data_IF_137481418562
#
_entry.id   IF_137481418562
#
_cell.length_a   1.000
_cell.length_b   1.000
_cell.length_c   1.000
_cell.angle_alpha   90.00
_cell.angle_beta   90.00
_cell.angle_gamma   90.00
#
_symmetry.space_group_name_H-M   'P 1'
#
loop_
_entity.id
_entity.type
_entity.pdbx_description
1 polymer ?
#
# COMPACT_ATOMS: atom_id res chain seq x y z
N UNK A 1 2.27 -7.11 6.75
CA UNK A 1 0.73 -6.45 7.14
C UNK A 1 0.84 -5.26 5.93
N UNK A 2 -0.37 -5.25 5.17
CA UNK A 2 -0.69 -3.96 4.56
C UNK A 2 -1.44 -2.29 5.04
N UNK A 3 -0.76 -1.94 4.79
CA UNK A 3 -1.71 -0.67 4.93
C UNK A 3 -1.47 0.85 4.39
N UNK A 4 -2.57 2.23 4.72
CA UNK A 4 -2.75 3.04 3.27
C UNK A 4 -3.18 2.55 2.75
N UNK A 5 -3.92 3.36 1.40
CA UNK A 5 -4.54 3.06 0.28
C UNK A 5 -4.24 1.55 -0.46
N UNK A 6 -5.31 1.22 -1.08
CA UNK A 6 -5.08 -0.15 -1.51
C UNK A 6 -4.42 0.18 -3.02
N UNK A 7 -3.32 -0.85 -3.77
CA UNK A 7 -3.49 -0.26 -4.92
C UNK A 7 -2.89 -1.68 -5.57
N UNK A 8 -2.97 -1.91 -6.84
CA UNK A 8 -2.10 -3.05 -7.68
C UNK A 8 -1.19 -3.55 -7.23
N UNK A 9 -0.96 -5.10 -7.12
CA UNK A 9 0.35 -5.72 -6.57
C UNK A 9 0.35 -5.73 -5.55
N UNK A 10 -0.77 -5.26 -4.65
CA UNK A 10 -0.15 -6.18 -3.11
C UNK A 10 -0.49 -7.09 -2.62
N UNK A 11 -1.32 -8.33 -3.85
CA UNK A 11 -1.48 -9.39 -3.65
C UNK A 11 -0.46 -10.49 -4.16
N UNK A 12 0.50 -9.44 -5.04
CA UNK A 12 1.57 -10.16 -5.08
C UNK A 12 2.82 -10.39 -4.00
N UNK A 13 2.88 -8.95 -3.79
CA UNK A 13 3.90 -8.43 -2.44
C UNK A 13 3.63 -9.86 -1.33
N UNK A 14 2.68 -9.89 -1.13
CA UNK A 14 2.22 -10.78 0.22
C UNK A 14 2.22 -12.07 -0.27
N UNK A 15 1.65 -12.41 -1.74
CA UNK A 15 2.08 -13.92 -2.21
C UNK A 15 4.10 -14.14 -2.06
N UNK A 16 4.58 -13.32 -2.57
CA UNK A 16 6.28 -13.21 -2.73
C UNK A 16 7.08 -13.45 -1.61
N UNK A 17 6.78 -12.55 -0.49
CA UNK A 17 7.08 -12.95 0.88
C UNK A 17 6.59 -14.06 1.34
N UNK A 18 5.35 -14.15 1.32
CA UNK A 18 4.87 -15.56 2.05
C UNK A 18 5.49 -16.88 1.90
N UNK A 19 5.45 -17.13 0.63
CA UNK A 19 6.03 -18.23 -0.03
C UNK A 19 8.18 -18.22 0.10
N UNK A 20 8.68 -16.70 0.04
CA UNK A 20 9.50 -16.62 0.12
C UNK A 20 10.40 -17.10 1.30
N UNK A 21 9.35 -16.81 2.20
CA UNK A 21 9.55 -17.00 3.88
C UNK A 21 9.57 -18.43 4.06
N UNK A 22 8.41 -18.93 4.00
CA UNK A 22 8.45 -20.58 3.89
C UNK A 22 9.48 -21.10 3.31
N UNK A 23 9.34 -21.25 2.14
CA UNK A 23 9.91 -22.04 1.25
C UNK A 23 11.87 -21.86 1.31
N UNK A 24 12.50 -20.69 1.08
CA UNK A 24 13.58 -20.44 1.51
C UNK A 24 14.22 -20.41 2.78
N UNK A 25 13.89 -19.63 3.62
CA UNK A 25 14.14 -19.65 5.23
C UNK A 25 12.91 -21.15 5.99
N UNK A 26 11.86 -21.15 5.81
CA UNK A 26 11.44 -21.92 6.85
C UNK A 26 10.33 -21.61 8.30
N UNK A 27 10.32 -20.51 8.00
CA UNK A 27 9.48 -19.20 8.63
C UNK A 27 8.04 -19.06 8.59
N UNK A 28 7.53 -18.86 9.77
CA UNK A 28 5.45 -19.10 9.67
C UNK A 28 5.35 -17.79 9.41
N UNK A 29 4.87 -17.60 8.84
CA UNK A 29 4.30 -15.99 8.30
C UNK A 29 2.56 -15.66 9.01
N UNK A 30 2.51 -14.79 9.62
CA UNK A 30 1.37 -14.12 10.30
C UNK A 30 0.65 -12.88 9.46
N UNK A 31 -0.39 -13.08 8.55
CA UNK A 31 -1.00 -11.71 7.92
C UNK A 31 -1.66 -11.15 9.14
N UNK A 32 -1.31 -9.94 9.57
CA UNK A 32 -2.14 -8.93 9.95
C UNK A 32 -2.90 -8.21 9.30
N UNK A 33 -4.04 -8.42 9.96
CA UNK A 33 -5.28 -7.83 9.29
C UNK A 33 -5.79 -5.95 9.34
N UNK A 34 -6.44 -5.38 8.19
CA UNK A 34 -6.20 -4.18 8.19
C UNK A 34 -5.20 -3.48 8.40
N UNK A 35 -4.14 -3.34 8.20
CA UNK A 35 -2.97 -2.92 8.59
C UNK A 35 -2.35 -2.88 10.13
N UNK A 36 -2.06 -1.50 10.67
CA UNK A 36 -2.03 -1.20 12.02
C UNK A 36 -3.52 -0.99 13.01
N UNK A 37 -4.61 -0.94 12.16
CA UNK A 37 -5.58 -1.48 13.42
C UNK A 37 -5.89 -2.74 13.54
N UNK A 38 -5.34 -4.11 12.70
CA UNK A 38 -5.26 -5.28 13.28
C UNK A 38 -4.37 -5.70 14.24
N UNK A 39 -3.19 -4.91 14.29
CA UNK A 39 -2.18 -4.54 15.35
C UNK A 39 -2.58 -4.06 16.78
N UNK A 40 -3.16 -2.79 16.65
CA UNK A 40 -4.02 -2.55 17.78
C UNK A 40 -5.13 -3.40 18.43
N UNK A 41 -5.94 -3.75 17.70
CA UNK A 41 -7.42 -4.92 17.89
C UNK A 41 -6.42 -6.39 17.89
N UNK A 42 -5.14 -6.74 17.61
CA UNK A 42 -4.78 -8.13 17.90
C UNK A 42 -5.40 -9.03 16.93
N UNK A 43 -5.45 -8.59 15.47
CA UNK A 43 -6.39 -9.65 14.43
C UNK A 43 -5.27 -9.79 13.57
N UNK A 44 -4.86 -10.73 13.29
CA UNK A 44 -4.13 -11.82 12.48
C UNK A 44 -4.53 -12.64 12.13
N UNK A 45 -4.31 -13.24 10.90
CA UNK A 45 -4.25 -15.04 10.64
C UNK A 45 -2.90 -15.58 10.05
N UNK A 46 -2.61 -17.19 10.04
CA UNK A 46 -1.66 -17.60 9.49
C UNK A 46 -1.99 -17.95 8.01
N UNK A 47 -0.80 -17.41 6.86
CA UNK A 47 -0.78 -17.21 6.01
C UNK A 47 0.29 -18.24 5.08
N UNK A 48 -0.75 -19.33 4.67
CA UNK A 48 0.48 -20.55 4.22
C UNK A 48 0.23 -20.52 2.51
N UNK A 49 0.76 -21.35 1.91
CA UNK A 49 1.04 -21.52 0.88
C UNK A 49 -0.03 -21.14 0.20
N UNK A 50 -1.35 -22.35 0.93
CA UNK A 50 -2.42 -22.38 0.01
C UNK A 50 -3.35 -21.06 -0.15
N UNK A 51 -3.17 -20.10 0.89
CA UNK A 51 -3.96 -18.73 1.41
C UNK A 51 -3.09 -18.20 0.19
N UNK A 52 -1.49 -18.36 -0.26
CA UNK A 52 -1.39 -17.29 -1.06
C UNK A 52 -1.39 -17.49 -2.66
N UNK A 53 -2.28 -18.71 -2.77
CA UNK A 53 -2.26 -19.14 -4.34
C UNK A 53 -3.48 -18.94 -4.99
N UNK A 54 -2.97 -18.35 -6.03
CA UNK A 54 -3.94 -18.01 -7.39
C UNK A 54 -4.14 -16.62 -7.31
N UNK A 55 -3.79 -15.52 -5.64
CA UNK A 55 -3.83 -14.54 -5.71
C UNK A 55 -3.60 -13.22 -6.59
N UNK A 56 -2.32 -13.76 -7.26
CA UNK A 56 -1.91 -12.40 -8.30
C UNK A 56 -2.77 -11.68 -9.18
N UNK A 57 -3.64 -12.01 -9.39
CA UNK A 57 -4.92 -11.41 -10.06
C UNK A 57 -6.21 -10.69 -9.87
N UNK A 58 -6.15 -10.89 -7.80
CA UNK A 58 -7.11 -10.54 -7.23
C UNK A 58 -6.92 -9.38 -6.85
N UNK A 59 -7.41 -7.93 -7.17
CA UNK A 59 -7.57 -6.45 -7.02
C UNK A 59 -7.80 -6.33 -5.20
N UNK A 60 -7.08 -4.85 -4.91
CA UNK A 60 -6.74 -4.89 -3.40
C UNK A 60 -5.88 -5.71 -2.60
N UNK A 61 -6.32 -6.31 -0.91
CA UNK A 61 -5.55 -7.27 -0.60
C UNK A 61 -6.36 -8.12 0.07
N UNK A 62 -5.86 -9.47 -0.08
CA UNK A 62 -6.75 -10.38 0.88
C UNK A 62 -6.51 -10.05 2.80
N UNK A 63 -5.64 -8.84 2.94
CA UNK A 63 -5.52 -8.68 4.30
C UNK A 63 -6.19 -7.85 4.59
N UNK A 64 -6.89 -6.77 3.86
CA UNK A 64 -7.80 -5.98 4.27
C UNK A 64 -6.87 -4.51 4.03
N UNK A 65 -7.05 -2.95 4.37
CA UNK A 65 -6.18 -2.25 4.23
C UNK A 65 -6.64 -1.26 5.60
N UNK A 66 -6.52 -0.55 6.40
CA UNK A 66 -6.85 0.75 6.77
C UNK A 66 -6.08 2.15 6.69
N UNK A 67 -7.02 2.77 6.16
CA UNK A 67 -6.25 4.33 5.45
C UNK A 67 -6.00 5.45 6.39
N UNK A 68 -6.33 5.27 7.78
CA UNK A 68 -6.30 6.16 8.63
C UNK A 68 -5.83 5.55 10.17
N UNK A 69 -5.54 4.49 9.99
CA UNK A 69 -5.03 4.02 11.30
C UNK A 69 -3.44 4.49 11.97
N UNK A 70 -3.47 5.27 12.91
CA UNK A 70 -2.36 6.17 13.20
C UNK A 70 -2.17 5.50 14.89
N UNK A 71 -1.37 3.97 14.86
CA UNK A 71 -0.92 4.36 16.61
C UNK A 71 -0.53 5.31 17.38
N UNK A 72 -0.54 5.84 17.17
CA UNK A 72 0.33 7.18 18.22
C UNK A 72 -0.65 8.28 18.80
N UNK A 73 -1.88 8.05 17.60
CA UNK A 73 -3.00 9.21 17.41
C UNK A 73 -4.08 8.35 16.78
N UNK A 74 -4.14 7.55 17.53
CA UNK A 74 -5.59 6.44 17.69
C UNK A 74 -6.74 7.19 18.44
N UNK A 75 -7.58 6.55 17.11
CA UNK A 75 -9.15 6.88 18.25
C UNK A 75 -9.97 5.53 17.56
N UNK A 76 -10.93 5.05 18.28
CA UNK A 76 -11.63 3.35 18.32
C UNK A 76 -13.04 4.02 17.51
N UNK A 77 -13.36 5.22 17.77
CA UNK A 77 -14.43 5.83 16.62
C UNK A 77 -14.70 7.12 16.84
N UNK A 78 -15.39 7.72 15.90
CA UNK A 78 -15.28 9.05 15.84
C UNK A 78 -15.08 10.26 17.00
N UNK A 79 -15.60 10.19 17.60
CA UNK A 79 -16.14 10.22 19.09
C UNK A 79 -15.35 10.14 20.19
N UNK A 80 -14.39 9.39 20.33
CA UNK A 80 -13.64 8.72 20.97
C UNK A 80 -12.51 9.51 21.24
N UNK A 81 -11.57 9.94 22.28
CA UNK A 81 -10.54 10.45 23.11
C UNK A 81 -9.62 9.88 21.67
N UNK A 82 -8.53 11.08 21.61
CA UNK A 82 -7.10 10.23 20.74
C UNK A 82 -6.61 9.70 21.92
N UNK A 83 -5.94 8.26 22.04
CA UNK A 83 -4.88 7.69 22.63
C UNK A 83 -3.70 7.33 21.70
N UNK A 84 -2.50 7.41 22.54
CA UNK A 84 -1.60 6.94 22.36
C UNK A 84 -1.53 4.99 22.59
N UNK A 85 -1.67 4.55 21.21
CA UNK A 85 -1.64 2.81 21.02
C UNK A 85 -0.58 2.00 20.79
N UNK A 86 0.72 2.86 20.75
CA UNK A 86 1.51 2.12 20.23
C UNK A 86 2.14 0.87 21.06
N UNK A 87 2.63 1.15 22.59
CA UNK A 87 2.53 0.05 23.65
C UNK A 87 2.17 -1.14 23.26
N UNK A 88 0.66 -1.06 22.73
CA UNK A 88 -0.10 -1.67 22.40
C UNK A 88 0.19 -2.53 21.24
N UNK A 89 0.24 -2.15 20.71
CA UNK A 89 0.83 -2.55 18.73
C UNK A 89 2.20 -3.92 19.14
N UNK A 90 3.36 -2.90 20.29
CA UNK A 90 4.18 -3.96 20.77
C UNK A 90 4.31 -4.93 21.61
N UNK A 91 3.16 -5.11 22.20
CA UNK A 91 2.85 -5.64 22.80
C UNK A 91 2.12 -7.06 22.09
N UNK A 92 1.51 -6.88 20.89
CA UNK A 92 0.78 -7.61 20.60
C UNK A 92 1.47 -8.46 19.60
N UNK A 93 2.74 -7.66 19.25
CA UNK A 93 4.15 -8.22 18.74
C UNK A 93 4.98 -9.28 19.33
N UNK A 94 5.09 -9.23 20.68
CA UNK A 94 5.50 -9.69 21.44
C UNK A 94 4.48 -10.57 21.83
N UNK A 95 3.36 -10.67 22.08
CA UNK A 95 2.48 -12.18 22.41
C UNK A 95 2.68 -12.91 21.52
N UNK A 96 2.58 -12.42 19.99
CA UNK A 96 2.40 -12.96 18.98
C UNK A 96 3.83 -13.55 19.08
N UNK A 97 5.08 -13.47 19.09
CA UNK A 97 6.55 -13.73 19.03
C UNK A 97 6.96 -13.72 17.46
N UNK A 98 6.22 -11.94 17.27
CA UNK A 98 6.87 -12.07 16.02
C UNK A 98 8.18 -11.22 16.03
N UNK A 99 9.35 -12.15 15.11
CA UNK A 99 10.82 -11.41 15.12
C UNK A 99 11.01 -10.54 14.28
N UNK A 100 10.05 -10.42 13.16
CA UNK A 100 10.16 -9.19 12.53
C UNK A 100 8.76 -9.00 11.55
N UNK A 101 8.44 -7.60 11.62
CA UNK A 101 7.64 -6.84 11.06
C UNK A 101 8.07 -6.50 9.26
N UNK A 102 7.00 -7.11 8.58
CA UNK A 102 6.65 -6.31 7.27
C UNK A 102 6.25 -5.93 6.79
N UNK A 103 5.99 -4.26 6.71
CA UNK A 103 4.91 -3.36 6.38
C UNK A 103 5.37 -3.09 4.66
N UNK A 104 3.91 -3.38 4.17
CA UNK A 104 3.72 -3.16 2.59
C UNK A 104 2.81 -1.44 2.89
N UNK A 105 3.19 -0.71 2.65
CA UNK A 105 2.61 0.90 2.49
C UNK A 105 3.19 2.20 1.91
N UNK A 106 2.63 3.22 1.90
CA UNK A 106 2.59 4.48 1.18
C UNK A 106 3.68 5.21 2.24
N UNK A 107 3.91 6.14 1.90
CA UNK A 107 4.92 7.32 2.73
C UNK A 107 4.32 7.17 4.47
N UNK A 108 3.14 7.43 4.76
CA UNK A 108 2.61 7.96 6.17
C UNK A 108 2.61 6.44 6.87
N UNK A 109 2.20 5.27 6.08
CA UNK A 109 2.26 3.94 6.81
C UNK A 109 3.67 3.13 6.93
N UNK A 110 4.91 3.77 6.26
CA UNK A 110 6.27 3.65 6.57
C UNK A 110 6.83 4.95 7.47
N UNK A 111 6.46 5.54 7.27
CA UNK A 111 6.66 7.02 8.95
C UNK A 111 6.15 6.46 9.98
N UNK A 112 5.07 6.00 9.85
CA UNK A 112 5.22 5.30 11.66
C UNK A 112 5.98 3.94 11.63
N UNK A 113 6.11 3.15 10.78
CA UNK A 113 6.61 1.71 11.07
C UNK A 113 8.27 2.45 11.39
N UNK A 114 8.58 3.46 10.92
CA UNK A 114 9.93 3.55 11.45
C UNK A 114 9.85 4.39 12.61
N UNK A 115 8.72 4.50 13.75
CA UNK A 115 9.03 5.05 14.43
C UNK A 115 8.73 3.42 15.70
N UNK A 116 7.96 2.74 15.40
CA UNK A 116 8.62 1.45 15.84
C UNK A 116 9.80 0.56 15.49
N UNK A 117 10.67 0.91 14.61
CA UNK A 117 12.13 0.27 14.67
C UNK A 117 12.80 1.22 15.65
N UNK A 118 12.59 2.81 15.50
CA UNK A 118 13.07 3.28 16.59
C UNK A 118 13.03 2.61 17.98
N UNK A 119 12.28 2.11 18.01
CA UNK A 119 11.50 1.75 19.23
C UNK A 119 12.07 0.06 19.63
N UNK A 120 12.71 -0.63 18.49
CA UNK A 120 13.73 -1.92 18.44
C UNK A 120 13.02 -2.39 17.98
N UNK A 121 11.55 -2.22 17.30
CA UNK A 121 11.00 -3.68 16.47
C UNK A 121 11.79 -3.74 15.21
N UNK A 122 12.12 -4.67 14.72
CA UNK A 122 12.61 -5.04 13.71
C UNK A 122 11.67 -5.04 12.58
N UNK A 123 11.86 -4.23 11.25
CA UNK A 123 10.71 -3.74 10.70
C UNK A 123 11.68 -3.84 9.57
N UNK A 124 10.75 -4.14 7.96
CA UNK A 124 11.29 -4.18 6.71
C UNK A 124 9.82 -3.05 5.96
N UNK A 125 9.99 -1.92 5.37
CA UNK A 125 9.25 -1.14 4.64
C UNK A 125 9.32 -2.08 3.01
N UNK A 126 8.15 -1.81 2.63
CA UNK A 126 8.08 -2.13 1.43
C UNK A 126 7.07 -1.08 0.58
N UNK A 127 7.75 -0.42 -0.07
CA UNK A 127 7.21 0.95 -0.89
C UNK A 127 5.98 0.62 -1.91
N UNK A 128 5.12 0.94 -1.36
CA UNK A 128 3.78 0.94 -2.25
C UNK A 128 2.75 2.03 -2.27
N UNK A 129 2.42 2.73 -3.39
CA UNK A 129 1.32 3.86 -3.74
C UNK A 129 1.15 3.72 -5.26
N UNK A 130 0.48 4.45 -5.62
CA UNK A 130 -0.27 4.84 -6.89
C UNK A 130 0.80 6.35 -6.86
N UNK A 131 1.13 6.78 -6.26
CA UNK A 131 1.31 8.71 -5.95
C UNK A 131 3.33 8.44 -6.59
N UNK A 132 3.37 7.22 -6.47
CA UNK A 132 5.14 7.18 -6.45
C UNK A 132 6.44 8.61 -5.81
N UNK A 133 5.14 8.70 -4.47
CA UNK A 133 5.77 9.77 -3.88
C UNK A 133 6.64 8.86 -2.45
N UNK A 134 7.18 7.92 -2.35
CA UNK A 134 8.10 7.54 -1.16
C UNK A 134 9.35 7.57 -1.80
N UNK A 135 10.03 7.90 -0.42
CA UNK A 135 11.63 8.18 -0.98
C UNK A 135 12.45 6.85 -0.66
N UNK A 136 13.50 6.91 -1.26
CA UNK A 136 14.51 5.95 -1.21
C UNK A 136 14.17 4.45 -2.09
N UNK A 137 13.20 4.71 -3.27
CA UNK A 137 12.86 4.01 -4.32
C UNK A 137 12.32 4.65 -5.96
N UNK A 138 13.04 4.21 -6.61
CA UNK A 138 12.81 4.88 -8.03
C UNK A 138 11.25 4.78 -8.07
N UNK A 139 10.74 3.31 -8.08
CA UNK A 139 9.16 3.04 -8.20
C UNK A 139 8.32 2.41 -7.09
N UNK A 140 7.36 2.58 -6.43
CA UNK A 140 6.66 2.00 -5.73
C UNK A 140 5.35 0.98 -6.16
N UNK A 141 5.11 -0.25 -5.35
CA UNK A 141 4.04 -0.92 -6.20
C UNK A 141 3.03 -0.47 -6.09
N UNK A 142 2.25 -0.68 -7.55
CA UNK A 142 1.47 -0.26 -8.15
C UNK A 142 1.40 1.43 -8.73
N UNK A 143 2.10 2.25 -9.03
CA UNK A 143 2.18 3.30 -9.60
C UNK A 143 2.54 3.20 -11.63
N UNK A 144 3.24 1.64 -11.49
CA UNK A 144 3.03 1.48 -12.96
C UNK A 144 1.45 1.03 -13.88
N UNK A 145 0.74 -0.22 -13.26
CA UNK A 145 -0.59 -0.13 -13.35
C UNK A 145 -1.14 1.19 -13.43
N UNK A 146 -0.80 1.86 -12.38
CA UNK A 146 -1.77 3.17 -12.81
C UNK A 146 -1.41 3.86 -13.78
N UNK A 147 -0.51 4.43 -14.00
CA UNK A 147 0.13 4.75 -15.33
C UNK A 147 -0.72 4.34 -16.99
N UNK A 148 -0.47 2.86 -16.56
CA UNK A 148 -1.02 2.17 -18.11
C UNK A 148 -2.42 2.26 -18.18
N UNK A 149 -2.67 2.52 -17.11
CA UNK A 149 -4.89 3.10 -16.55
C UNK A 149 -4.73 4.19 -17.53
N UNK A 150 -4.21 5.30 -16.33
CA UNK A 150 -4.27 6.21 -17.11
C UNK A 150 -4.39 6.50 -18.53
N UNK A 151 -3.21 6.32 -19.28
CA UNK A 151 -2.37 5.80 -20.71
C UNK A 151 -3.65 5.51 -21.21
N UNK A 152 -4.51 4.20 -21.14
CA UNK A 152 -5.46 4.09 -21.87
C UNK A 152 -6.73 4.44 -21.59
N UNK A 153 -6.99 5.80 -20.94
CA UNK A 153 -8.23 6.44 -20.80
C UNK A 153 -7.71 7.45 -21.76
N UNK A 154 -6.62 7.95 -21.51
CA UNK A 154 -6.18 8.92 -22.63
C UNK A 154 -6.53 8.88 -23.93
N UNK A 155 -6.13 7.22 -24.12
CA UNK A 155 -5.78 7.44 -25.99
C UNK A 155 -7.04 7.16 -26.14
N UNK A 156 -8.19 6.28 -25.37
CA UNK A 156 -9.59 6.44 -25.39
C UNK A 156 -10.24 7.05 -25.56
N UNK A 157 -9.28 8.88 -25.02
CA UNK A 157 -10.16 10.26 -25.46
C UNK A 157 -9.83 11.03 -26.13
N UNK A 158 -8.87 10.60 -27.06
CA UNK A 158 -8.14 11.26 -28.36
C UNK A 158 -9.75 11.21 -29.67
N UNK A 159 -9.89 9.78 -29.85
CA UNK A 159 -10.92 9.71 -31.11
C UNK A 159 -12.33 10.26 -30.83
N UNK A 160 -12.93 10.87 -29.42
CA UNK A 160 -13.63 11.35 -29.26
C UNK A 160 -13.66 13.25 -29.47
N UNK A 161 -12.24 13.15 -29.38
CA UNK A 161 -11.65 14.92 -29.16
C UNK A 161 -11.46 15.74 -30.44
N UNK A 162 -10.92 14.37 -31.19
CA UNK A 162 -10.99 14.66 -32.47
C UNK A 162 -11.66 14.76 -33.49
N UNK A 163 -12.68 13.79 -33.03
CA UNK A 163 -14.09 14.08 -34.16
C UNK A 163 -14.77 15.00 -33.81
N UNK A 164 -14.57 15.89 -33.20
CA UNK A 164 -15.86 16.58 -32.73
C UNK A 164 -14.99 17.97 -32.32
N UNK A 165 -13.39 18.26 -32.62
CA UNK A 165 -12.79 19.34 -32.06
C UNK A 165 -12.80 20.07 -30.59
N UNK A 166 -12.60 18.95 -30.12
CA UNK A 166 -12.99 19.24 -28.55
C UNK A 166 -11.53 19.58 -27.71
N UNK A 167 -11.34 20.15 -26.37
CA UNK A 167 -10.47 20.47 -25.86
C UNK A 167 -10.47 19.34 -24.82
N UNK A 168 -10.06 18.05 -24.31
CA UNK A 168 -10.27 17.56 -23.06
C UNK A 168 -9.52 17.22 -21.54
N UNK A 169 -9.95 17.95 -21.00
CA UNK A 169 -9.40 17.80 -19.27
C UNK A 169 -9.82 16.84 -18.67
N UNK A 170 -8.17 16.35 -17.72
CA UNK A 170 -8.57 15.12 -17.59
C UNK A 170 -7.78 14.91 -16.27
N UNK A 171 -8.66 15.13 -14.98
CA UNK A 171 -7.91 14.95 -13.58
C UNK A 171 -7.42 13.63 -13.56
N UNK A 172 -6.29 13.64 -12.63
CA UNK A 172 -5.95 12.27 -12.40
C UNK A 172 -5.14 12.06 -10.74
N UNK A 173 -5.12 11.11 -10.26
CA UNK A 173 -4.56 10.79 -8.66
C UNK A 173 -2.76 11.04 -8.85
N UNK A 174 -2.41 11.26 -7.48
CA UNK A 174 -1.19 11.85 -7.33
C UNK A 174 -0.83 12.66 -6.00
N UNK A 175 -1.92 13.27 -5.51
CA UNK A 175 -2.19 14.08 -3.85
C UNK A 175 -0.64 15.13 -4.25
N UNK A 176 -0.16 15.38 -4.02
CA UNK A 176 1.05 16.05 -3.85
C UNK A 176 1.95 15.92 -4.71
N UNK A 177 2.19 14.94 -5.58
CA UNK A 177 3.16 14.91 -6.12
C UNK A 177 2.50 13.88 -8.00
N UNK A 178 3.08 14.75 -8.79
CA UNK A 178 3.42 14.71 -10.07
C UNK A 178 3.58 13.59 -10.90
N UNK A 179 3.90 12.49 -10.72
CA UNK A 179 4.21 11.53 -11.11
C UNK A 179 3.57 11.14 -12.32
N UNK A 180 2.11 10.68 -12.11
CA UNK A 180 1.46 10.26 -12.75
C UNK A 180 0.59 10.72 -13.83
N UNK A 181 0.68 12.26 -13.29
CA UNK A 181 0.44 13.16 -14.56
C UNK A 181 1.57 13.50 -15.82
N UNK A 182 2.64 13.45 -15.40
CA UNK A 182 3.69 13.46 -15.91
C UNK A 182 4.27 12.10 -16.93
N UNK A 183 4.36 11.25 -16.77
CA UNK A 183 4.60 10.07 -17.09
C UNK A 183 3.20 9.13 -17.88
N UNK A 184 1.82 9.48 -17.89
CA UNK A 184 0.52 9.49 -18.13
C UNK A 184 0.53 10.25 -19.24
N UNK A 185 0.55 11.19 -19.10
CA UNK A 185 0.31 12.82 -20.01
C UNK A 185 1.24 12.45 -20.76
N UNK A 186 2.71 12.18 -21.06
CA UNK A 186 3.69 12.01 -22.21
C UNK A 186 3.41 10.40 -22.79
N UNK A 187 3.12 9.64 -22.12
CA UNK A 187 2.27 8.18 -22.78
C UNK A 187 1.53 8.41 -23.63
N UNK A 188 0.66 9.12 -23.29
CA UNK A 188 -1.17 9.30 -23.68
C UNK A 188 -0.92 10.99 -24.73
N UNK A 189 0.18 11.19 -24.92
CA UNK A 189 0.10 12.44 -25.86
C UNK A 189 -0.60 13.54 -25.51
N UNK A 190 -0.72 14.44 -24.09
CA UNK A 190 -1.05 15.44 -23.66
C UNK A 190 -0.46 16.85 -24.30
N UNK A 191 -1.13 17.51 -25.04
CA UNK A 191 -0.52 19.15 -25.29
C UNK A 191 0.08 19.75 -23.92
N UNK A 192 -1.04 19.39 -22.90
CA UNK A 192 -0.32 19.92 -21.49
C UNK A 192 -0.29 19.43 -20.33
N UNK A 193 0.53 19.15 -19.13
CA UNK A 193 0.56 18.22 -18.62
C UNK A 193 0.42 19.68 -17.29
N UNK A 194 -0.28 19.50 -16.06
CA UNK A 194 0.05 20.41 -15.05
C UNK A 194 0.20 19.83 -13.51
#
# INVERSE_FOLDING_TARGET
>A
MTGGGDCPGLNAAIRTLTRTAIHSYGYEVLGVLDGFAGLIESRCRPLTEADVRGILRVGGTILGASNRTNPFAWREHDTAPIIDASDRVIQTLEDWGVDALVVVGGDGTLTLASFFAARGVPVIGVPKTIDNDVHGTAYSIGFDTCVATVTDALDRLHTTAESHHRVMLVEVMGRTAGWVALHAGIAGGADIIL
#
